data_IF_332336957242
#
_entry.id   IF_332336957242
#
_cell.length_a   1.000
_cell.length_b   1.000
_cell.length_c   1.000
_cell.angle_alpha   90.00
_cell.angle_beta   90.00
_cell.angle_gamma   90.00
#
_symmetry.space_group_name_H-M   'P 1'
#
loop_
_entity.id
_entity.type
_entity.pdbx_description
1 polymer ?
#
# COMPACT_ATOMS: atom_id res chain seq x y z
N UNK A 1 -19.67 -14.62 -5.37
CA UNK A 1 -18.86 -14.92 -5.03
C UNK A 1 -18.12 -14.91 -5.09
N UNK A 2 -18.84 -14.20 -4.47
CA UNK A 2 -17.95 -13.99 -4.48
C UNK A 2 -18.08 -13.69 -3.97
N UNK A 3 -18.61 -12.89 -4.09
CA UNK A 3 -18.54 -13.21 -3.40
C UNK A 3 -18.09 -12.91 -3.00
N UNK A 4 -18.78 -12.27 -2.83
CA UNK A 4 -18.61 -12.98 -2.26
C UNK A 4 -18.14 -12.41 -1.61
N UNK A 5 -18.45 -12.34 -1.47
CA UNK A 5 -18.16 -12.12 -0.94
C UNK A 5 -17.49 -12.22 -0.67
N UNK A 6 -18.41 -12.08 -0.30
CA UNK A 6 -17.93 -12.33 0.19
C UNK A 6 -17.53 -12.01 0.65
N UNK A 7 -18.47 -11.56 0.70
CA UNK A 7 -17.72 -11.33 1.47
C UNK A 7 -17.30 -11.77 1.99
N UNK A 8 -17.43 -11.25 2.31
CA UNK A 8 -17.39 -11.35 2.90
C UNK A 8 -16.82 -11.34 3.36
N UNK A 9 -16.80 -11.60 3.45
CA UNK A 9 -15.93 -11.32 3.81
C UNK A 9 -14.98 -11.75 4.15
N UNK A 10 -14.77 -11.51 4.48
CA UNK A 10 -14.21 -11.71 4.55
C UNK A 10 -13.16 -11.54 4.76
N UNK A 11 -13.53 -11.05 4.32
CA UNK A 11 -12.31 -11.23 4.47
C UNK A 11 -11.66 -11.37 4.73
N UNK A 12 -11.01 -11.00 4.94
CA UNK A 12 -10.02 -10.93 4.87
C UNK A 12 -9.23 -10.85 4.42
N UNK A 13 -8.91 -10.96 4.87
CA UNK A 13 -8.55 -10.27 4.18
C UNK A 13 -7.71 -10.61 3.61
N UNK A 14 -7.90 -10.39 3.74
CA UNK A 14 -7.66 -9.94 3.16
C UNK A 14 -6.65 -9.97 2.30
N UNK A 15 -6.66 -9.76 1.99
CA UNK A 15 -6.49 -9.83 1.13
C UNK A 15 -6.79 -9.49 0.38
N UNK A 16 -7.36 -10.18 -0.01
CA UNK A 16 -7.70 -9.87 -0.26
C UNK A 16 -8.29 -8.92 -1.01
N UNK A 17 -9.07 -9.66 -0.91
CA UNK A 17 -10.34 -8.85 -1.86
C UNK A 17 -10.09 -7.36 -1.63
N UNK A 18 -9.26 -7.09 -2.95
CA UNK A 18 -9.27 -5.95 -2.90
C UNK A 18 -10.12 -5.28 -3.95
N UNK A 19 -11.52 -5.34 -4.13
CA UNK A 19 -12.43 -5.42 -4.95
C UNK A 19 -12.96 -3.71 -4.96
N UNK A 20 -12.80 -3.02 -3.57
CA UNK A 20 -12.84 -1.72 -3.26
C UNK A 20 -11.86 -0.62 -4.23
N UNK A 21 -10.88 -1.18 -4.90
CA UNK A 21 -10.18 -0.49 -6.02
C UNK A 21 -9.68 -1.22 -7.10
N UNK A 22 -9.39 -0.69 -7.91
CA UNK A 22 -9.09 -1.00 -9.79
C UNK A 22 -7.71 -2.00 -9.58
N UNK A 23 -7.49 -2.66 -10.36
CA UNK A 23 -6.22 -3.14 -10.28
C UNK A 23 -5.02 -2.20 -10.95
N UNK A 24 -5.57 -1.53 -11.97
CA UNK A 24 -4.70 -0.72 -12.58
C UNK A 24 -4.42 0.52 -11.56
N UNK A 25 -4.75 1.20 -10.94
CA UNK A 25 -4.96 2.08 -10.05
C UNK A 25 -4.15 1.40 -8.88
N UNK A 26 -4.74 0.27 -8.50
CA UNK A 26 -3.56 -0.66 -7.22
C UNK A 26 -2.02 -0.46 -7.70
N UNK A 27 -2.15 -0.78 -8.68
CA UNK A 27 -0.61 -1.13 -9.22
C UNK A 27 0.74 0.43 -9.50
N UNK A 28 -1.01 1.27 -9.83
CA UNK A 28 -0.56 2.44 -9.83
C UNK A 28 0.21 3.09 -8.83
N UNK A 29 -0.20 2.82 -7.51
CA UNK A 29 0.35 3.01 -6.17
C UNK A 29 1.46 2.49 -5.94
N UNK A 30 1.52 1.60 -6.25
CA UNK A 30 2.96 0.69 -5.57
C UNK A 30 4.00 0.89 -6.64
N UNK A 31 3.52 1.34 -7.64
CA UNK A 31 4.73 1.92 -8.57
C UNK A 31 5.14 3.17 -8.01
N UNK A 32 4.06 4.29 -7.86
CA UNK A 32 4.57 5.48 -6.93
C UNK A 32 5.29 5.24 -5.78
N UNK A 33 5.13 4.41 -5.37
CA UNK A 33 5.83 4.48 -3.87
C UNK A 33 6.78 3.43 -4.04
N UNK A 34 7.35 2.82 -5.13
CA UNK A 34 8.31 2.34 -5.56
C UNK A 34 8.72 0.71 -5.37
N UNK A 35 7.57 0.47 -5.39
CA UNK A 35 7.31 -1.44 -5.33
C UNK A 35 7.76 -1.72 -3.74
N UNK A 36 7.36 -1.07 -2.65
CA UNK A 36 7.86 -1.12 -1.15
C UNK A 36 7.05 -0.82 -0.12
N UNK A 37 7.26 -1.03 0.93
CA UNK A 37 6.65 -0.72 1.86
C UNK A 37 7.12 0.99 2.47
N UNK A 38 6.24 1.86 2.65
CA UNK A 38 6.14 2.94 2.89
C UNK A 38 7.10 3.31 4.59
N UNK A 39 7.01 2.33 5.06
CA UNK A 39 7.05 2.65 6.67
C UNK A 39 8.09 1.72 6.86
N UNK A 40 8.40 0.30 6.55
CA UNK A 40 9.77 -0.52 6.57
C UNK A 40 10.63 -0.42 5.81
N UNK A 41 10.48 0.06 4.63
CA UNK A 41 11.07 -0.37 3.05
C UNK A 41 11.11 -1.66 2.49
N UNK A 42 10.48 -2.54 2.72
CA UNK A 42 10.74 -4.14 2.48
C UNK A 42 9.81 -4.02 1.04
N UNK A 43 10.44 -4.29 0.23
CA UNK A 43 9.91 -4.50 -1.38
C UNK A 43 9.58 -5.83 -1.85
N UNK A 44 9.37 -5.71 -3.18
CA UNK A 44 8.89 -6.85 -3.95
C UNK A 44 9.77 -7.87 -3.80
N UNK A 45 10.96 -7.08 -4.19
CA UNK A 45 12.22 -7.71 -4.21
C UNK A 45 12.55 -8.45 -2.86
N UNK A 46 12.80 -8.25 -1.59
CA UNK A 46 12.70 -8.60 -0.95
C UNK A 46 11.52 -9.72 0.02
N UNK A 47 10.42 -10.02 -1.40
CA UNK A 47 9.72 -11.29 -0.81
C UNK A 47 8.26 -10.12 0.15
N UNK A 48 8.36 -9.17 0.31
CA UNK A 48 7.42 -8.15 1.09
C UNK A 48 5.97 -8.58 0.14
N UNK A 49 4.88 -8.96 0.53
CA UNK A 49 3.34 -8.44 0.50
C UNK A 49 2.80 -7.69 0.41
N UNK A 50 2.53 -6.47 -0.58
CA UNK A 50 2.15 -4.99 -0.64
C UNK A 50 0.91 -5.39 -0.70
N UNK A 51 0.41 -3.99 0.26
CA UNK A 51 -1.41 -4.09 0.49
C UNK A 51 -1.21 -2.25 0.14
N UNK A 52 -2.42 -1.56 0.52
CA UNK A 52 -2.29 -0.34 0.86
C UNK A 52 -2.90 -0.17 2.13
N UNK A 53 -2.59 0.65 2.63
CA UNK A 53 -2.76 1.60 3.91
C UNK A 53 -3.70 2.45 3.32
N UNK A 54 -4.03 2.65 4.08
CA UNK A 54 -5.49 4.24 4.05
C UNK A 54 -4.49 5.14 5.65
N UNK A 55 -4.27 6.26 4.93
CA UNK A 55 -3.41 6.79 6.13
C UNK A 55 -4.62 7.37 7.19
N UNK A 56 -5.64 8.36 6.94
CA UNK A 56 -7.46 8.49 7.24
C UNK A 56 -7.83 7.63 6.90
N UNK A 57 -8.64 7.07 8.19
CA UNK A 57 -9.74 5.84 8.62
C UNK A 57 -10.39 5.89 7.03
N UNK A 58 -11.30 5.16 6.89
CA UNK A 58 -12.62 4.90 6.79
C UNK A 58 -13.62 6.25 6.61
N UNK A 59 -13.03 7.43 5.72
CA UNK A 59 -14.46 8.18 6.37
C UNK A 59 -14.65 8.75 5.15
N UNK A 60 -15.80 8.87 4.53
CA UNK A 60 -16.82 9.81 3.54
C UNK A 60 -15.43 9.91 2.49
N UNK A 61 -15.15 10.96 1.86
CA UNK A 61 -15.12 11.33 0.73
C UNK A 61 -13.34 11.57 -0.07
N UNK A 62 -12.57 11.10 1.53
CA UNK A 62 -11.03 11.22 0.88
C UNK A 62 -10.79 9.75 0.97
N UNK A 63 -11.62 8.90 1.08
CA UNK A 63 -10.85 7.03 1.37
C UNK A 63 -10.28 6.75 0.47
N UNK A 64 -10.44 6.78 -0.89
CA UNK A 64 -9.76 6.17 -1.38
C UNK A 64 -8.99 7.28 -2.20
N UNK A 65 -8.87 8.81 -2.34
CA UNK A 65 -7.85 9.55 -2.81
C UNK A 65 -6.47 9.16 -2.64
N UNK A 66 -5.96 8.77 -3.76
CA UNK A 66 -4.60 8.30 -4.04
C UNK A 66 -3.32 9.36 -3.04
N UNK A 67 -3.70 10.84 -2.43
CA UNK A 67 -3.63 11.12 -1.04
C UNK A 67 -3.57 10.61 0.17
N UNK A 68 -4.79 9.82 0.14
CA UNK A 68 -4.91 8.94 1.33
C UNK A 68 -4.32 7.34 1.09
N UNK A 69 -3.47 6.83 0.79
CA UNK A 69 -3.18 5.77 0.07
C UNK A 69 -1.60 5.23 -0.28
N UNK A 70 -1.55 4.86 0.31
CA UNK A 70 -0.10 4.51 0.77
C UNK A 70 0.55 3.00 0.76
N UNK A 71 1.32 2.56 -0.14
CA UNK A 71 1.81 1.13 -0.35
C UNK A 71 2.52 0.93 1.47
N UNK A 72 2.13 -0.35 1.54
CA UNK A 72 2.83 -0.78 2.86
C UNK A 72 2.42 -1.93 2.88
N UNK A 73 3.84 -3.17 3.62
CA UNK A 73 3.79 -4.51 3.68
C UNK A 73 2.57 -4.85 4.31
N UNK A 74 2.60 -5.94 4.33
CA UNK A 74 1.16 -6.94 4.89
C UNK A 74 1.44 -6.47 6.41
N UNK A 75 2.99 -7.15 6.94
CA UNK A 75 3.34 -6.72 8.61
C UNK A 75 2.91 -5.65 9.29
N UNK A 76 3.46 -4.38 8.27
CA UNK A 76 3.52 -3.45 8.54
C UNK A 76 2.01 -2.91 9.15
N UNK A 77 1.09 -2.83 7.95
CA UNK A 77 -0.59 -2.71 7.99
C UNK A 77 -0.99 -3.16 8.91
N UNK A 78 -0.81 -4.84 8.97
CA UNK A 78 -1.33 -5.74 10.51
C UNK A 78 -1.00 -4.88 11.81
N UNK A 79 0.38 -4.78 11.77
CA UNK A 79 0.70 -3.80 12.79
C UNK A 79 0.13 -2.45 13.22
N UNK A 80 0.15 -1.77 12.60
CA UNK A 80 -0.66 -0.63 12.72
C UNK A 80 -2.03 -0.60 12.89
N UNK A 81 -2.62 -1.04 12.52
CA UNK A 81 -4.38 -1.71 13.14
C UNK A 81 -4.67 -0.21 12.86
N UNK A 82 -5.31 0.28 13.98
CA UNK A 82 -6.15 1.45 14.05
C UNK A 82 -5.24 2.81 15.06
N UNK A 83 -3.83 2.33 14.54
CA UNK A 83 -2.69 3.33 14.95
C UNK A 83 -2.94 4.52 14.39
N UNK A 84 -2.68 5.78 14.51
CA UNK A 84 -2.34 7.25 13.84
C UNK A 84 -1.09 6.56 13.12
N UNK A 85 -1.04 6.99 11.86
CA UNK A 85 -0.21 6.65 10.82
C UNK A 85 1.47 7.06 11.24
N UNK A 86 0.91 8.56 11.90
CA UNK A 86 2.54 8.91 12.42
C UNK A 86 3.02 8.49 13.08
N UNK A 87 2.57 8.00 14.42
CA UNK A 87 2.88 7.42 15.33
C UNK A 87 3.28 5.70 15.33
N UNK A 88 2.61 5.32 14.42
CA UNK A 88 2.73 4.33 13.88
C UNK A 88 4.68 4.55 13.30
N UNK A 89 4.56 5.35 12.50
CA UNK A 89 5.76 5.46 11.60
C UNK A 89 7.22 5.80 13.00
N UNK A 90 6.63 6.68 13.83
CA UNK A 90 7.52 6.87 14.82
C UNK A 90 8.12 5.11 15.87
N UNK A 91 7.13 4.07 15.95
CA UNK A 91 7.28 2.98 16.16
C UNK A 91 8.31 2.15 15.22
N UNK A 92 8.08 2.03 14.10
CA UNK A 92 8.56 1.29 12.85
C UNK A 92 9.95 1.89 13.15
N UNK A 93 10.25 3.49 12.91
CA UNK A 93 11.66 3.74 13.15
C UNK A 93 12.46 3.06 14.47
N UNK A 94 11.87 2.49 15.71
CA UNK A 94 12.13 2.23 17.12
C UNK A 94 12.66 1.09 16.62
N UNK A 95 12.02 0.69 16.36
CA UNK A 95 12.42 -1.23 15.60
C UNK A 95 13.40 -1.70 14.66
N UNK A 96 13.40 -0.75 13.57
CA UNK A 96 14.29 -1.02 12.51
C UNK A 96 15.89 -1.20 12.81
N UNK A 97 15.96 -0.14 13.56
CA UNK A 97 17.58 0.03 13.87
C UNK A 97 18.28 0.42 13.65
N UNK A 98 17.69 1.21 12.06
CA UNK A 98 18.46 1.60 10.64
C UNK A 98 19.08 3.28 10.58
N UNK A 99 19.16 3.54 11.64
CA UNK A 99 19.39 5.03 12.00
C UNK A 99 18.30 5.87 11.32
N UNK A 100 17.24 5.38 11.15
CA UNK A 100 16.34 6.59 10.22
C UNK A 100 15.71 6.72 11.83
N UNK A 101 14.99 7.81 11.35
CA UNK A 101 14.09 8.53 12.60
C UNK A 101 12.31 8.63 11.64
N UNK A 102 11.69 8.54 12.79
CA UNK A 102 9.93 8.66 12.44
C UNK A 102 9.53 9.77 11.80
N UNK A 103 10.40 10.89 11.67
CA UNK A 103 10.05 12.33 11.24
C UNK A 103 10.97 11.74 9.64
N UNK A 104 11.88 11.46 9.27
CA UNK A 104 11.67 10.90 8.06
C UNK A 104 11.06 9.79 7.22
N UNK A 105 10.41 8.89 7.84
CA UNK A 105 9.01 8.14 7.54
C UNK A 105 7.87 8.81 7.18
N UNK A 106 7.84 9.72 8.03
CA UNK A 106 6.52 10.90 7.86
C UNK A 106 6.71 11.63 6.80
N UNK A 107 8.27 12.12 6.39
CA UNK A 107 8.41 13.53 5.77
C UNK A 107 8.63 12.44 4.21
N UNK A 108 8.88 11.34 4.25
CA UNK A 108 9.05 10.49 2.74
C UNK A 108 7.35 10.22 2.65
N UNK A 109 6.63 9.74 3.68
CA UNK A 109 4.87 9.53 3.12
C UNK A 109 4.59 10.66 2.41
N UNK A 110 5.11 11.88 2.83
CA UNK A 110 4.04 13.20 3.08
C UNK A 110 4.19 13.51 1.42
N UNK A 111 5.72 13.42 1.18
CA UNK A 111 5.80 13.84 -0.33
C UNK A 111 5.61 12.33 -1.31
N UNK A 112 5.17 11.23 -0.70
CA UNK A 112 5.06 10.17 -2.18
C UNK A 112 3.74 10.70 -1.73
N UNK A 113 2.63 10.41 -1.10
CA UNK A 113 1.41 11.00 -1.53
C UNK A 113 0.95 12.50 -2.09
N UNK A 114 2.16 12.86 -2.65
CA UNK A 114 1.97 14.05 -3.64
C UNK A 114 2.40 13.55 -4.96
N UNK A 115 2.98 12.97 -5.02
CA UNK A 115 3.41 12.26 -6.27
C UNK A 115 1.74 11.70 -7.19
N UNK A 116 2.03 12.16 -8.83
CA UNK A 116 1.10 11.98 -9.45
C UNK A 116 0.77 10.53 -9.80
N UNK A 117 -0.26 9.89 -10.10
CA UNK A 117 -0.30 8.37 -10.54
C UNK A 117 -0.37 8.09 -11.48
N UNK A 118 0.19 7.33 -12.47
CA UNK A 118 0.69 6.87 -13.83
C UNK A 118 -0.24 5.70 -14.10
N UNK A 119 -1.64 5.65 -13.94
CA UNK A 119 -2.61 4.47 -14.51
C UNK A 119 -2.01 3.77 -15.80
N UNK A 120 -1.80 4.91 -16.47
CA UNK A 120 -1.54 4.13 -18.42
C UNK A 120 -0.10 3.08 -18.06
N UNK A 121 0.92 4.01 -17.48
CA UNK A 121 1.87 2.99 -17.11
C UNK A 121 1.60 1.53 -16.45
N UNK A 122 0.91 1.65 -15.61
CA UNK A 122 0.35 0.63 -14.99
C UNK A 122 -0.58 -0.64 -15.78
N UNK A 123 -1.50 -0.28 -16.51
CA UNK A 123 -2.41 -0.69 -17.58
C UNK A 123 -1.37 -1.80 -18.83
N UNK A 124 -0.04 -0.65 -19.15
CA UNK A 124 0.56 -1.11 -20.04
C UNK A 124 1.73 -2.69 -19.53
N UNK A 125 1.92 -2.41 -18.38
CA UNK A 125 2.48 -2.82 -17.54
C UNK A 125 1.91 -4.45 -17.30
N UNK A 126 0.79 -4.43 -16.70
CA UNK A 126 -0.26 -5.21 -16.66
C UNK A 126 -0.45 -6.04 -17.72
N UNK A 127 -0.59 -5.36 -18.93
CA UNK A 127 -0.85 -5.80 -20.73
C UNK A 127 0.35 -6.94 -21.00
N UNK A 128 1.46 -5.91 -20.50
CA UNK A 128 2.95 -6.69 -21.06
C UNK A 128 3.37 -8.10 -20.09
N UNK A 129 2.98 -8.08 -19.15
CA UNK A 129 3.25 -9.14 -18.09
C UNK A 129 2.49 -10.42 -18.13
N UNK A 130 1.14 -10.09 -18.81
CA UNK A 130 0.25 -10.98 -18.26
C UNK A 130 -0.64 -10.82 -17.49
N UNK A 131 -0.65 -10.12 -16.64
CA UNK A 131 -1.80 -9.89 -15.29
C UNK A 131 -0.96 -9.10 -14.66
N UNK A 132 -2.14 -8.64 -13.54
CA UNK A 132 -1.69 -7.96 -11.94
C UNK A 132 -0.27 -8.79 -11.45
N UNK A 133 -0.54 -10.00 -10.90
CA UNK A 133 0.14 -10.77 -9.94
C UNK A 133 1.57 -10.48 -10.83
N UNK A 134 1.77 -10.80 -12.38
CA UNK A 134 2.94 -10.78 -13.05
C UNK A 134 3.52 -9.76 -12.89
N UNK A 135 2.51 -8.55 -12.85
CA UNK A 135 3.66 -7.28 -13.44
C UNK A 135 3.72 -6.44 -11.97
N UNK A 136 3.84 -7.76 -10.49
CA UNK A 136 4.47 -7.02 -9.57
C UNK A 136 5.72 -8.33 -9.16
N UNK A 137 5.85 -9.15 -10.18
CA UNK A 137 7.31 -10.20 -10.55
C UNK A 137 8.23 -9.29 -11.18
N UNK A 138 9.77 -9.56 -10.75
CA UNK A 138 10.47 -9.32 -11.36
C UNK A 138 11.25 -10.15 -11.92
#
# INVERSE_FOLDING_TARGET
>A
MTTTQDRHSKSNGQGQGMNWIRKEKRLAIYLRDGLACCYCGQGVEDGAKLTLDHLTPHSQDVNNLPANLVTACHLCNSRRGARDWQEFAEAVAGYLNHNITGREIITHIQNTIQRPLDVKAAQALIARRGGFTQALQN
#
